data_IF_551056374117
#
_entry.id   IF_551056374117
#
_cell.length_a   1.000
_cell.length_b   1.000
_cell.length_c   1.000
_cell.angle_alpha   90.00
_cell.angle_beta   90.00
_cell.angle_gamma   90.00
#
_symmetry.space_group_name_H-M   'P 1'
#
loop_
_entity.id
_entity.type
_entity.pdbx_description
1 polymer ?
#
# COMPACT_ATOMS: atom_id res chain seq x y z
N UNK A 1 30.94 6.84 -15.97
CA UNK A 1 29.93 6.36 -15.85
C UNK A 1 28.85 6.97 -16.87
N UNK A 2 28.31 6.50 -18.25
CA UNK A 2 27.16 7.33 -18.11
C UNK A 2 26.12 6.93 -17.44
N UNK A 3 25.18 7.96 -17.25
CA UNK A 3 24.10 7.95 -16.27
C UNK A 3 23.22 6.86 -17.39
N UNK A 4 22.52 6.36 -16.82
CA UNK A 4 21.46 5.36 -17.14
C UNK A 4 20.24 5.97 -16.98
N UNK A 5 18.96 5.65 -17.89
CA UNK A 5 17.83 6.89 -17.96
C UNK A 5 16.50 5.60 -18.02
N UNK A 6 15.64 5.67 -17.53
CA UNK A 6 14.63 5.27 -17.98
C UNK A 6 13.02 5.90 -17.99
N UNK A 7 12.21 5.41 -19.18
CA UNK A 7 11.03 6.13 -19.04
C UNK A 7 10.19 5.91 -18.02
N UNK A 8 9.21 6.41 -17.67
CA UNK A 8 8.57 6.89 -16.40
C UNK A 8 7.72 5.39 -16.54
N UNK A 9 7.52 4.79 -17.14
CA UNK A 9 6.64 3.29 -17.76
C UNK A 9 7.48 1.92 -17.03
N UNK A 10 8.99 2.30 -17.35
CA UNK A 10 9.63 1.50 -17.08
C UNK A 10 10.27 1.41 -15.79
N UNK A 11 10.32 2.61 -15.10
CA UNK A 11 10.65 2.27 -13.34
C UNK A 11 9.25 2.28 -13.17
N UNK A 12 8.11 2.92 -13.38
CA UNK A 12 6.82 2.36 -13.01
C UNK A 12 6.77 0.81 -12.47
N UNK A 13 6.98 -0.20 -13.45
CA UNK A 13 7.18 -1.41 -13.73
C UNK A 13 8.16 -2.35 -12.89
N UNK A 14 9.27 -1.38 -12.55
CA UNK A 14 10.37 -1.79 -11.52
C UNK A 14 10.18 -1.96 -10.56
N UNK A 15 9.12 -0.87 -10.05
CA UNK A 15 8.54 -0.71 -8.60
C UNK A 15 7.16 -1.62 -8.26
N UNK A 16 6.88 -1.69 -9.47
CA UNK A 16 5.56 -2.52 -9.08
C UNK A 16 4.37 -1.65 -8.82
N UNK A 17 4.55 -0.80 -9.54
CA UNK A 17 3.23 0.55 -9.80
C UNK A 17 2.46 0.85 -10.49
N UNK A 18 1.42 1.15 -10.13
CA UNK A 18 0.62 1.99 -11.60
C UNK A 18 1.25 3.64 -12.28
N UNK A 19 1.37 3.62 -13.47
CA UNK A 19 2.17 5.03 -13.86
C UNK A 19 1.72 6.38 -13.46
N UNK A 20 0.22 6.30 -12.76
CA UNK A 20 -0.30 7.33 -11.86
C UNK A 20 0.63 7.50 -10.14
N UNK A 21 0.75 6.56 -9.85
CA UNK A 21 0.86 6.49 -8.50
C UNK A 21 2.72 6.79 -8.70
N UNK A 22 3.38 5.98 -10.21
CA UNK A 22 4.79 6.55 -10.20
C UNK A 22 4.93 8.14 -10.25
N UNK A 23 3.87 8.86 -10.86
CA UNK A 23 3.42 10.40 -11.15
C UNK A 23 3.46 11.17 -10.25
N UNK A 24 2.52 10.29 -8.70
CA UNK A 24 2.21 11.19 -7.49
C UNK A 24 3.77 11.07 -6.96
N UNK A 25 4.46 9.88 -7.06
CA UNK A 25 5.87 10.21 -6.49
C UNK A 25 7.31 11.19 -6.89
N UNK A 26 6.59 11.47 -8.22
CA UNK A 26 7.76 12.75 -8.53
C UNK A 26 6.83 13.69 -8.07
N UNK A 27 5.89 14.20 -7.79
CA UNK A 27 5.11 15.10 -7.94
C UNK A 27 5.44 15.29 -6.25
N UNK A 28 5.63 14.86 -5.47
CA UNK A 28 5.75 14.78 -3.69
C UNK A 28 7.52 14.46 -3.70
N UNK A 29 8.12 14.63 -4.91
CA UNK A 29 9.34 14.97 -4.70
C UNK A 29 10.23 13.93 -4.08
N UNK A 30 9.95 12.50 -4.27
CA UNK A 30 10.40 11.28 -3.97
C UNK A 30 11.09 10.73 -4.88
N UNK A 31 11.07 11.15 -5.98
CA UNK A 31 11.61 10.60 -7.52
C UNK A 31 11.74 11.94 -8.38
N UNK A 32 13.20 12.52 -8.51
CA UNK A 32 13.57 13.17 -9.29
C UNK A 32 14.11 12.63 -10.76
N UNK A 33 13.02 13.75 -11.48
CA UNK A 33 13.04 13.32 -13.09
C UNK A 33 13.88 14.56 -14.29
N UNK A 34 14.77 13.95 -14.83
CA UNK A 34 15.24 14.93 -15.78
C UNK A 34 14.53 15.40 -17.28
N UNK A 35 14.67 15.98 -18.20
CA UNK A 35 14.27 16.18 -19.30
C UNK A 35 15.18 15.14 -20.27
N UNK A 36 15.36 14.43 -20.94
CA UNK A 36 16.30 13.80 -21.52
C UNK A 36 15.74 13.70 -23.15
N UNK A 37 16.19 14.40 -24.15
CA UNK A 37 15.66 13.98 -25.67
C UNK A 37 14.23 14.76 -25.74
N UNK A 38 14.00 15.36 -24.98
CA UNK A 38 12.69 15.62 -24.63
C UNK A 38 11.42 14.64 -24.41
N UNK A 39 11.53 13.81 -23.69
CA UNK A 39 11.34 12.86 -22.60
C UNK A 39 10.99 13.27 -21.68
N UNK A 40 10.14 12.78 -20.39
CA UNK A 40 10.71 12.86 -18.74
C UNK A 40 11.25 11.75 -18.64
N UNK A 41 12.32 11.52 -18.49
CA UNK A 41 13.07 10.25 -17.72
C UNK A 41 13.32 10.49 -16.09
N UNK A 42 13.90 9.04 -15.72
CA UNK A 42 14.20 8.91 -14.34
C UNK A 42 15.30 8.09 -14.36
N UNK A 43 16.61 8.80 -13.42
CA UNK A 43 17.33 8.07 -13.29
C UNK A 43 17.44 6.84 -12.77
N UNK A 44 18.70 5.92 -13.34
CA UNK A 44 18.74 4.54 -12.23
C UNK A 44 18.87 4.75 -11.23
N UNK A 45 20.27 5.70 -10.94
CA UNK A 45 20.02 5.96 -9.68
C UNK A 45 19.48 6.40 -8.46
N UNK A 46 18.59 7.44 -9.10
CA UNK A 46 17.36 7.93 -8.16
C UNK A 46 16.39 7.00 -7.96
N UNK A 47 15.91 6.19 -8.80
CA UNK A 47 15.09 5.05 -8.30
C UNK A 47 15.84 3.99 -7.83
N UNK A 48 16.89 3.59 -7.28
CA UNK A 48 17.93 2.77 -6.57
C UNK A 48 17.77 3.37 -4.96
N UNK A 49 17.90 4.93 -4.93
CA UNK A 49 18.11 5.57 -3.90
C UNK A 49 16.44 5.19 -3.51
N UNK A 50 15.55 5.24 -4.04
CA UNK A 50 13.98 5.22 -3.55
C UNK A 50 13.64 4.04 -3.07
N UNK A 51 14.31 3.07 -3.81
CA UNK A 51 13.78 1.48 -3.63
C UNK A 51 14.83 1.11 -2.28
N UNK A 52 15.51 1.81 -1.46
CA UNK A 52 16.53 1.29 -0.65
C UNK A 52 16.16 1.93 0.49
N UNK A 53 15.27 2.99 0.50
CA UNK A 53 14.80 4.02 1.14
C UNK A 53 13.01 3.35 1.48
N UNK A 54 12.99 2.84 0.89
CA UNK A 54 11.29 1.78 0.64
C UNK A 54 11.89 0.95 1.70
N UNK A 55 12.72 -0.16 1.19
CA UNK A 55 13.31 -1.40 1.84
C UNK A 55 13.59 -1.07 3.36
N UNK A 56 14.35 -0.23 3.23
CA UNK A 56 14.63 0.16 4.87
C UNK A 56 13.56 0.31 5.79
N UNK A 57 12.50 0.74 5.68
CA UNK A 57 11.01 1.12 6.47
C UNK A 57 10.94 -0.08 7.05
N UNK A 58 11.38 -1.29 6.77
CA UNK A 58 11.17 -2.92 6.81
C UNK A 58 12.10 -3.74 7.63
N UNK A 59 13.29 -3.19 7.40
CA UNK A 59 14.53 -3.36 8.41
C UNK A 59 14.42 -3.92 9.58
N UNK A 60 13.52 -2.94 10.39
CA UNK A 60 13.21 -2.99 11.52
C UNK A 60 12.13 -4.37 12.04
N UNK A 61 11.16 -4.18 10.99
CA UNK A 61 10.20 -5.84 11.17
C UNK A 61 10.69 -7.04 10.62
N UNK A 62 11.94 -7.07 10.01
CA UNK A 62 12.47 -7.95 9.43
C UNK A 62 13.42 -9.02 10.62
N UNK A 63 14.36 -7.60 11.01
CA UNK A 63 15.16 -8.23 12.21
C UNK A 63 14.52 -8.49 13.53
N UNK A 64 13.07 -7.95 13.69
CA UNK A 64 11.88 -8.30 14.79
C UNK A 64 11.65 -10.00 14.31
N UNK A 65 11.05 -10.23 12.92
CA UNK A 65 10.57 -11.86 12.77
C UNK A 65 12.23 -12.64 12.37
N UNK A 66 13.00 -12.53 12.31
CA UNK A 66 14.03 -13.20 11.82
C UNK A 66 14.72 -13.49 13.79
N UNK A 67 15.02 -12.38 14.56
CA UNK A 67 15.51 -12.85 15.43
C UNK A 67 15.01 -14.07 15.63
N UNK A 68 16.20 -14.94 17.14
CA UNK A 68 16.34 -15.78 17.89
C UNK A 68 14.96 -15.81 19.15
N UNK A 69 14.76 -14.26 19.53
CA UNK A 69 14.40 -14.21 21.12
C UNK A 69 13.36 -12.79 20.45
N UNK A 70 12.16 -12.61 20.90
CA UNK A 70 11.86 -11.62 20.29
C UNK A 70 11.47 -10.45 21.74
N UNK A 71 11.58 -11.41 22.56
CA UNK A 71 11.85 -10.54 23.81
C UNK A 71 12.94 -9.96 23.79
N UNK A 72 13.74 -10.51 23.57
CA UNK A 72 15.70 -9.74 23.69
C UNK A 72 15.75 -8.60 22.55
N UNK A 73 14.95 -8.39 21.17
CA UNK A 73 14.60 -8.00 20.52
C UNK A 73 13.72 -6.39 20.88
N UNK A 74 12.70 -6.83 21.54
CA UNK A 74 12.13 -5.62 22.56
C UNK A 74 13.04 -5.23 23.84
N UNK A 75 13.54 -5.59 24.16
CA UNK A 75 14.39 -5.35 25.21
C UNK A 75 16.26 -4.56 24.61
N UNK A 76 16.60 -4.56 23.54
CA UNK A 76 17.15 -3.30 22.79
C UNK A 76 16.72 -2.32 22.10
N UNK A 77 15.25 -2.04 22.25
CA UNK A 77 14.57 -0.90 21.34
C UNK A 77 14.92 0.21 22.12
N UNK A 78 14.81 1.27 21.88
CA UNK A 78 14.99 2.65 22.44
C UNK A 78 13.46 3.03 22.86
N UNK A 79 12.61 2.38 22.41
CA UNK A 79 10.97 2.54 22.87
C UNK A 79 10.82 1.23 23.73
N UNK A 80 10.38 1.58 25.00
CA UNK A 80 9.87 0.60 25.74
C UNK A 80 8.42 0.16 25.55
N UNK A 81 8.28 -0.99 24.92
CA UNK A 81 6.79 -1.77 24.75
C UNK A 81 6.61 -2.16 25.92
N UNK A 82 4.89 -2.19 26.50
CA UNK A 82 4.96 -3.13 27.23
C UNK A 82 4.76 -4.88 26.71
N UNK A 83 5.54 -5.68 27.03
CA UNK A 83 5.83 -6.57 26.16
C UNK A 83 5.33 -7.98 27.02
N UNK A 84 3.98 -7.71 27.24
CA UNK A 84 2.91 -8.50 27.72
C UNK A 84 2.45 -8.85 26.24
N UNK A 85 2.97 -9.82 25.65
CA UNK A 85 2.44 -10.10 24.36
C UNK A 85 1.55 -11.35 24.92
N UNK A 86 0.37 -10.95 24.16
CA UNK A 86 -0.82 -12.57 24.93
C UNK A 86 -0.67 -13.27 23.70
N UNK A 87 0.08 -14.43 24.29
CA UNK A 87 0.16 -15.81 23.87
C UNK A 87 -1.25 -15.80 24.74
N UNK A 88 -2.39 -16.06 23.35
CA UNK A 88 -3.61 -16.95 23.54
C UNK A 88 -2.94 -18.82 23.84
N UNK A 89 -3.00 -18.73 24.91
CA UNK A 89 -2.54 -20.12 25.90
C UNK A 89 -2.80 -21.30 24.59
N UNK A 90 -3.66 -21.39 24.36
CA UNK A 90 -4.37 -22.71 23.01
C UNK A 90 -3.91 -22.38 21.65
N UNK A 91 -3.36 -21.34 21.37
CA UNK A 91 -2.54 -21.12 19.78
C UNK A 91 -0.91 -20.69 20.10
N UNK A 92 -0.38 -21.59 19.37
CA UNK A 92 1.14 -20.75 18.80
C UNK A 92 1.08 -19.15 18.42
N UNK A 93 0.39 -19.07 18.15
CA UNK A 93 -0.07 -17.17 17.66
C UNK A 93 0.54 -16.37 17.99
N UNK A 94 1.17 -15.49 17.82
CA UNK A 94 1.91 -14.35 18.41
C UNK A 94 0.97 -13.33 18.05
N UNK A 95 0.62 -12.29 18.96
CA UNK A 95 -0.12 -10.93 18.54
C UNK A 95 1.12 -10.03 18.97
N UNK A 96 1.08 -9.06 18.15
CA UNK A 96 1.09 -7.71 18.46
C UNK A 96 0.60 -6.88 18.81
N UNK A 97 0.59 -5.70 19.79
CA UNK A 97 -0.38 -4.61 19.88
C UNK A 97 -0.18 -3.30 18.74
N UNK A 98 -1.14 -2.93 18.59
CA UNK A 98 -1.07 -1.54 17.59
C UNK A 98 -0.15 -0.74 17.25
N UNK A 99 0.66 -0.21 18.56
CA UNK A 99 1.62 0.26 19.00
C UNK A 99 2.98 -0.50 18.08
N UNK A 100 3.38 -1.75 18.70
CA UNK A 100 4.27 -2.29 18.50
C UNK A 100 3.97 -2.29 16.81
N UNK A 101 2.78 -2.84 16.49
CA UNK A 101 2.85 -3.04 15.02
C UNK A 101 3.34 -1.70 14.37
N UNK A 102 3.16 -0.71 14.08
CA UNK A 102 3.01 0.42 14.13
C UNK A 102 4.24 1.25 14.04
N UNK A 103 5.10 0.56 15.45
CA UNK A 103 6.52 0.85 15.86
C UNK A 103 7.47 -0.04 14.21
N UNK A 104 7.36 -1.29 14.06
CA UNK A 104 7.79 -2.53 13.24
C UNK A 104 7.89 -1.78 11.77
N UNK A 105 7.10 -1.31 11.50
CA UNK A 105 6.27 -1.08 10.26
C UNK A 105 6.83 0.55 9.90
N UNK A 106 7.39 1.41 11.18
CA UNK A 106 7.58 2.86 10.50
C UNK A 106 6.16 3.75 10.61
N UNK A 107 5.41 3.41 10.89
CA UNK A 107 4.18 3.79 10.51
C UNK A 107 3.36 4.77 12.00
N UNK A 108 3.03 5.44 11.56
CA UNK A 108 1.84 6.01 13.19
C UNK A 108 0.56 4.80 13.78
N UNK A 109 0.12 5.18 14.76
CA UNK A 109 -1.01 4.25 15.56
C UNK A 109 -2.36 4.40 14.62
N UNK A 110 -2.26 5.73 14.13
CA UNK A 110 -3.53 6.07 13.52
C UNK A 110 -3.38 5.40 11.94
N UNK A 111 -2.10 5.07 11.16
CA UNK A 111 -2.22 4.52 9.98
C UNK A 111 -2.54 3.25 10.02
N UNK A 112 -2.17 2.21 11.12
CA UNK A 112 -2.18 1.25 11.52
C UNK A 112 -3.97 0.99 11.81
N UNK A 113 -4.36 1.78 12.31
CA UNK A 113 -5.62 1.57 12.17
C UNK A 113 -6.84 1.85 11.27
N UNK A 114 -6.32 2.41 10.57
CA UNK A 114 -6.66 2.88 9.23
C UNK A 114 -6.61 1.62 8.33
N UNK A 115 -5.54 0.61 8.54
CA UNK A 115 -5.22 -0.45 7.72
C UNK A 115 -6.17 -1.30 8.43
N UNK A 116 -6.50 -1.64 9.69
CA UNK A 116 -7.22 -2.32 10.58
C UNK A 116 -8.67 -2.36 9.71
N UNK A 117 -9.05 -0.61 9.41
CA UNK A 117 -10.56 -0.51 9.44
C UNK A 117 -10.82 -0.64 7.11
N UNK A 118 -9.60 -1.20 6.60
CA UNK A 118 -9.78 -1.27 5.48
C UNK A 118 -9.58 -3.27 5.03
N UNK A 119 -9.64 -3.36 6.37
CA UNK A 119 -9.26 -5.26 6.34
C UNK A 119 -7.77 -5.14 5.64
N UNK A 120 -6.57 -4.86 5.69
CA UNK A 120 -5.65 -4.87 5.51
C UNK A 120 -4.77 -6.02 6.60
N UNK A 121 -5.24 -5.81 7.28
CA UNK A 121 -4.95 -6.37 9.22
C UNK A 121 -6.20 -6.54 9.55
N UNK A 122 -6.42 -7.72 10.21
CA UNK A 122 -7.44 -8.56 10.87
C UNK A 122 -7.28 -8.31 12.65
N UNK A 123 -7.48 -7.59 13.35
CA UNK A 123 -7.34 -7.06 14.47
C UNK A 123 -8.28 -7.79 16.33
N UNK A 124 -7.52 -8.52 16.96
CA UNK A 124 -8.82 -8.64 17.91
C UNK A 124 -8.64 -7.41 19.21
N UNK A 125 -10.15 -7.63 19.37
CA UNK A 125 -10.39 -5.99 20.64
C UNK A 125 -10.45 -6.38 21.42
N UNK A 126 -9.87 -6.22 22.24
CA UNK A 126 -10.06 -5.98 24.00
C UNK A 126 -10.56 -4.90 24.50
N UNK A 127 -12.00 -4.34 25.37
CA UNK A 127 -12.22 -3.47 26.02
C UNK A 127 -11.38 -3.70 27.84
N UNK A 128 -10.64 -2.77 27.55
CA UNK A 128 -9.92 -2.34 29.10
C UNK A 128 -10.48 -1.20 29.72
N UNK A 129 -11.71 -0.94 30.58
CA UNK A 129 -11.84 -0.08 30.95
C UNK A 129 -12.71 0.63 30.01
N UNK A 130 -11.75 2.10 29.82
CA UNK A 130 -12.33 3.25 28.59
C UNK A 130 -11.62 3.34 27.78
N UNK A 131 -10.63 2.12 27.75
CA UNK A 131 -9.71 1.61 26.39
C UNK A 131 -9.56 0.72 25.83
N UNK A 132 -10.04 0.50 24.36
CA UNK A 132 -9.58 -0.27 23.12
C UNK A 132 -8.15 -0.75 22.90
N UNK A 133 -8.04 -2.23 23.44
CA UNK A 133 -6.86 -2.28 22.60
C UNK A 133 -6.83 -3.05 21.42
N UNK A 134 -5.88 -2.90 20.30
CA UNK A 134 -6.30 -4.04 19.25
C UNK A 134 -4.78 -4.63 19.17
N UNK A 135 -5.07 -5.66 19.22
CA UNK A 135 -3.81 -6.85 18.80
C UNK A 135 -4.16 -7.16 17.31
N UNK A 136 -2.92 -7.34 16.59
CA UNK A 136 -2.72 -8.13 15.27
C UNK A 136 -1.90 -9.51 15.01
N UNK A 137 -2.27 -10.12 14.40
CA UNK A 137 -1.54 -11.65 14.26
C UNK A 137 -0.04 -11.44 13.95
N UNK A 138 0.81 -11.35 14.32
CA UNK A 138 2.35 -11.63 13.51
C UNK A 138 2.75 -11.85 12.27
N UNK A 139 1.96 -13.10 11.84
CA UNK A 139 2.18 -13.66 11.08
C UNK A 139 1.33 -13.03 9.41
N UNK A 140 0.34 -11.96 9.82
CA UNK A 140 -0.28 -10.87 9.04
C UNK A 140 0.85 -9.88 8.84
N UNK A 141 1.59 -9.57 9.76
CA UNK A 141 2.54 -8.32 9.84
C UNK A 141 3.04 -9.34 8.69
N UNK A 142 3.95 -9.98 8.85
CA UNK A 142 5.04 -10.58 8.21
C UNK A 142 4.38 -11.04 6.60
N UNK A 143 3.25 -11.25 6.67
CA UNK A 143 3.12 -11.65 5.25
C UNK A 143 3.17 -10.07 4.43
N UNK A 144 2.34 -9.38 4.71
CA UNK A 144 2.58 -7.79 4.61
C UNK A 144 3.81 -6.90 4.46
N UNK A 145 4.67 -7.53 5.01
CA UNK A 145 6.19 -6.71 4.71
C UNK A 145 6.83 -7.36 3.58
N UNK A 146 6.66 -8.76 3.95
CA UNK A 146 7.01 -9.76 2.28
C UNK A 146 6.64 -9.40 1.12
N UNK A 147 5.03 -9.11 1.07
CA UNK A 147 4.29 -8.64 -0.18
C UNK A 147 5.22 -7.65 -0.45
N UNK A 148 5.15 -6.17 0.63
CA UNK A 148 5.88 -4.77 0.54
C UNK A 148 7.35 -4.87 -0.32
N UNK A 149 8.14 -5.89 0.26
CA UNK A 149 9.20 -6.26 -0.23
C UNK A 149 9.55 -6.72 -1.52
N UNK A 150 9.05 -7.55 -2.02
CA UNK A 150 8.73 -8.57 -3.00
C UNK A 150 8.12 -7.33 -4.00
N UNK A 151 7.48 -6.72 -3.83
CA UNK A 151 6.92 -5.21 -5.17
C UNK A 151 8.63 -5.08 -5.13
N UNK A 152 9.52 -5.20 -4.70
CA UNK A 152 10.72 -4.29 -5.37
C UNK A 152 11.56 -5.23 -5.81
N UNK A 153 11.53 -6.30 -6.26
CA UNK A 153 12.32 -7.43 -6.40
C UNK A 153 12.71 -7.13 -7.54
N UNK A 154 11.75 -6.27 -8.56
CA UNK A 154 12.44 -6.32 -10.41
C UNK A 154 13.37 -5.50 -10.48
N UNK A 155 13.18 -4.78 -9.65
CA UNK A 155 14.17 -3.35 -9.28
C UNK A 155 15.13 -3.64 -8.81
N UNK A 156 15.51 -4.10 -7.82
CA UNK A 156 16.59 -5.25 -7.49
C UNK A 156 17.51 -5.94 -8.66
N UNK A 157 17.05 -7.08 -8.95
CA UNK A 157 17.31 -7.52 -9.98
C UNK A 157 17.83 -6.58 -11.40
N UNK A 158 17.07 -5.72 -11.45
CA UNK A 158 17.25 -4.89 -12.75
C UNK A 158 18.66 -4.36 -12.17
N UNK A 159 18.79 -3.51 -11.07
CA UNK A 159 20.07 -3.02 -10.55
C UNK A 159 20.99 -3.71 -10.53
N UNK A 160 21.31 -5.15 -10.24
CA UNK A 160 22.18 -6.07 -9.70
C UNK A 160 22.37 -6.64 -11.69
N UNK A 161 21.29 -6.67 -12.33
CA UNK A 161 21.99 -7.18 -13.30
C UNK A 161 23.06 -6.85 -14.67
N UNK A 162 23.99 -7.15 -14.99
CA UNK A 162 24.74 -6.71 -15.90
C UNK A 162 24.48 -6.31 -17.34
N UNK A 163 23.52 -7.20 -17.93
CA UNK A 163 22.72 -6.97 -18.92
C UNK A 163 21.16 -6.46 -19.14
N UNK A 164 21.51 -4.82 -19.21
CA UNK A 164 19.92 -4.50 -19.02
C UNK A 164 19.55 -4.88 -20.30
N UNK A 165 19.37 -5.20 -21.61
CA UNK A 165 18.51 -5.52 -22.57
C UNK A 165 18.45 -7.22 -22.19
N UNK A 166 19.07 -7.80 -21.67
CA UNK A 166 18.87 -9.44 -21.41
C UNK A 166 17.31 -8.84 -20.25
N UNK A 167 17.86 -8.40 -19.25
CA UNK A 167 16.36 -8.45 -18.45
C UNK A 167 15.57 -7.83 -19.30
N UNK A 168 15.10 -7.08 -20.30
CA UNK A 168 13.84 -6.13 -20.50
C UNK A 168 13.46 -7.39 -21.61
N UNK A 169 14.09 -8.19 -22.27
CA UNK A 169 13.91 -9.43 -23.11
C UNK A 169 13.09 -10.57 -21.91
N UNK A 170 13.64 -10.33 -20.86
CA UNK A 170 12.78 -12.02 -19.82
C UNK A 170 11.45 -11.29 -19.63
N UNK A 171 11.11 -9.92 -19.01
CA UNK A 171 10.63 -9.70 -18.91
C UNK A 171 9.56 -8.68 -19.87
N UNK A 172 9.65 -9.16 -21.21
CA UNK A 172 8.77 -8.34 -22.14
C UNK A 172 7.47 -8.58 -22.61
N UNK A 173 7.43 -9.57 -22.31
CA UNK A 173 5.78 -10.06 -21.83
C UNK A 173 4.56 -9.67 -20.61
N UNK A 174 5.49 -9.86 -19.13
CA UNK A 174 4.93 -9.23 -18.38
C UNK A 174 4.77 -7.93 -18.46
N UNK A 175 5.96 -7.04 -19.07
CA UNK A 175 6.06 -5.79 -18.90
C UNK A 175 4.20 -5.29 -19.71
N UNK A 176 4.30 -5.90 -21.27
CA UNK A 176 3.03 -5.81 -22.10
C UNK A 176 1.57 -5.69 -21.52
N UNK A 177 1.82 -7.39 -20.92
CA UNK A 177 0.34 -8.01 -20.20
C UNK A 177 0.41 -6.85 -19.24
N UNK A 178 0.64 -6.96 -17.97
CA UNK A 178 0.72 -5.83 -16.89
C UNK A 178 0.37 -4.42 -17.14
N UNK A 179 0.76 -3.72 -18.04
CA UNK A 179 0.31 -2.73 -18.66
C UNK A 179 -0.88 -2.58 -19.43
N UNK A 180 -1.77 -3.56 -20.33
CA UNK A 180 -2.67 -3.73 -20.51
C UNK A 180 -3.30 -4.51 -19.73
N UNK A 181 -3.54 -5.23 -18.44
CA UNK A 181 -4.51 -5.57 -18.02
C UNK A 181 -4.81 -4.37 -16.55
N UNK A 182 -3.97 -3.96 -16.27
CA UNK A 182 -3.81 -2.82 -15.21
C UNK A 182 -4.86 -1.56 -16.14
N UNK A 183 -4.58 -1.53 -16.87
CA UNK A 183 -5.49 -0.15 -18.26
C UNK A 183 -6.65 -0.77 -18.20
N UNK A 184 -7.33 -1.88 -18.64
CA UNK A 184 -8.35 -2.78 -18.72
C UNK A 184 -9.44 -2.51 -17.20
N UNK A 185 -8.82 -2.92 -16.12
CA UNK A 185 -8.95 -2.96 -14.93
C UNK A 185 -9.70 -1.59 -14.46
N UNK A 186 -8.57 -0.49 -15.02
CA UNK A 186 -8.54 1.08 -14.56
C UNK A 186 -10.25 1.24 -15.39
N UNK A 187 -10.31 1.40 -16.34
CA UNK A 187 -10.66 1.83 -17.60
C UNK A 187 -12.78 0.92 -16.71
N UNK A 188 -12.36 -0.59 -16.68
CA UNK A 188 -13.58 -1.17 -15.98
C UNK A 188 -14.04 -0.24 -14.50
N UNK A 189 -13.21 0.05 -13.63
CA UNK A 189 -13.24 0.73 -11.99
C UNK A 189 -14.16 1.76 -12.80
N UNK A 190 -13.56 2.63 -13.68
CA UNK A 190 -14.34 3.77 -14.16
C UNK A 190 -15.71 3.59 -14.43
N UNK A 191 -16.08 3.09 -15.06
CA UNK A 191 -17.07 2.93 -15.87
C UNK A 191 -18.31 2.34 -14.70
N UNK A 192 -17.75 1.54 -14.04
CA UNK A 192 -18.72 0.82 -12.58
C UNK A 192 -19.06 2.51 -12.01
N UNK A 193 -17.98 3.29 -11.14
CA UNK A 193 -18.14 4.57 -10.65
C UNK A 193 -19.39 5.34 -11.38
N UNK A 194 -19.33 5.08 -12.78
CA UNK A 194 -20.05 6.10 -13.25
C UNK A 194 -21.44 5.28 -13.43
N UNK A 195 -22.02 4.23 -13.68
CA UNK A 195 -22.50 3.48 -13.41
C UNK A 195 -23.43 3.69 -12.06
N UNK A 196 -23.17 3.23 -11.03
CA UNK A 196 -22.97 3.71 -9.71
C UNK A 196 -23.96 5.22 -9.41
N UNK A 197 -22.96 6.29 -9.87
CA UNK A 197 -23.18 7.70 -9.46
C UNK A 197 -24.47 8.22 -10.94
N UNK A 198 -24.74 7.36 -11.84
CA UNK A 198 -25.89 7.55 -12.91
C UNK A 198 -27.43 6.78 -12.01
N UNK A 199 -26.81 5.49 -11.23
CA UNK A 199 -28.25 4.84 -10.71
C UNK A 199 -28.75 5.75 -9.49
N UNK A 200 -28.03 6.62 -8.66
CA UNK A 200 -27.83 7.28 -7.47
C UNK A 200 -28.96 8.37 -8.08
N UNK A 201 -28.29 9.71 -8.99
CA UNK A 201 -28.57 10.38 -9.33
C UNK A 201 -30.37 10.28 -10.26
N UNK A 202 -30.92 8.82 -10.69
CA UNK A 202 -32.05 8.70 -10.82
C UNK A 202 -32.51 8.20 -9.56
N UNK A 203 -31.94 7.51 -8.58
CA UNK A 203 -33.04 7.51 -7.68
C UNK A 203 -33.44 8.68 -7.05
N UNK A 204 -32.23 9.62 -6.41
CA UNK A 204 -32.58 11.37 -6.09
C UNK A 204 -33.64 12.10 -7.28
N UNK A 205 -33.83 11.90 -8.13
CA UNK A 205 -34.92 12.71 -9.18
C UNK A 205 -36.33 11.58 -9.10
N UNK A 206 -35.91 10.50 -9.11
CA UNK A 206 -37.60 9.72 -8.70
C UNK A 206 -38.21 10.14 -7.37
N UNK A 207 -37.13 10.14 -6.10
CA UNK A 207 -37.30 10.65 -4.95
C UNK A 207 -38.07 12.10 -4.51
N UNK A 208 -37.68 13.07 -5.56
CA UNK A 208 -38.16 14.47 -5.76
C UNK A 208 -39.23 14.64 -6.55
N UNK A 209 -39.26 13.92 -7.43
CA UNK A 209 -41.15 13.74 -8.36
C UNK A 209 -42.02 13.15 -7.12
N UNK A 210 -41.80 11.98 -6.53
CA UNK A 210 -42.78 11.34 -5.46
C UNK A 210 -43.33 12.54 -5.10
N UNK A 211 -42.73 13.13 -4.21
CA UNK A 211 -43.21 14.53 -3.32
C UNK A 211 -43.68 15.71 -3.92
N UNK A 212 -43.86 15.52 -5.26
CA UNK A 212 -44.60 16.92 -5.76
C UNK A 212 -45.61 16.57 -5.95
N UNK A 213 -46.31 15.46 -5.40
CA UNK A 213 -47.53 14.95 -5.98
C UNK A 213 -48.40 14.50 -4.93
N UNK A 214 -48.24 14.92 -3.57
CA UNK A 214 -48.93 14.28 -2.41
C UNK A 214 -49.37 15.92 -1.91
N UNK A 215 -49.33 17.39 -2.84
CA UNK A 215 -49.86 18.39 -1.47
C UNK A 215 -50.99 19.09 -3.21
N UNK A 216 -52.21 18.62 -2.54
CA UNK A 216 -53.20 19.09 -2.69
C UNK A 216 -54.45 18.92 -1.60
N UNK A 217 -54.10 20.41 -0.68
CA UNK A 217 -55.19 20.36 0.06
C UNK A 217 -56.91 21.09 -0.42
N UNK A 218 -57.86 20.33 -0.33
CA UNK A 218 -58.86 20.35 -0.77
C UNK A 218 -59.19 21.52 0.07
N UNK A 219 -59.85 22.78 -0.24
CA UNK A 219 -60.00 23.48 0.81
C UNK A 219 -61.84 23.48 0.31
N UNK A 220 -62.62 23.60 1.04
CA UNK A 220 -64.18 24.09 0.88
C UNK A 220 -64.73 24.32 1.89
N UNK A 221 -65.22 25.43 2.11
CA UNK A 221 -66.51 25.97 2.63
C UNK A 221 -66.46 26.64 3.98
#
# INVERSE_FOLDING_TARGET
MRDEYLLLKQAAYLIGVTKQTFEYYIKTEKIQTEMNRGNRMVKVSALALFVNEQLKKYDLAKQYFEADSKWAFWKLQPKKFNTTNRIVEDSMIEYLTLQQTAYLLGLSAYNVRYMISKNVFHAVAEVRGKRTLYFIRADEIWCYVTEQMCQYSKAIEYFECEDRYAFWQKYEEDFKTNWIEKYKERNQRYYDKRKIQKSNGRADQAGREGKRTSGNPEGTI
#
